data_IF_525805503848
#
_entry.id   IF_525805503848
#
_cell.length_a   1.000
_cell.length_b   1.000
_cell.length_c   1.000
_cell.angle_alpha   90.00
_cell.angle_beta   90.00
_cell.angle_gamma   90.00
#
_symmetry.space_group_name_H-M   'P 1'
#
loop_
_entity.id
_entity.type
_entity.pdbx_description
1 polymer ?
#
# COMPACT_ATOMS: atom_id res chain seq x y z
N UNK A 1 29.90 30.04 -4.59
CA UNK A 1 29.70 29.36 -3.69
C UNK A 1 28.64 30.06 -2.36
N UNK A 2 27.76 28.98 -3.17
CA UNK A 2 26.08 29.56 -2.08
C UNK A 2 26.12 28.30 -0.96
N UNK A 3 26.42 28.97 0.42
CA UNK A 3 26.29 28.90 1.93
C UNK A 3 25.67 27.31 2.05
N UNK A 4 26.53 26.16 2.19
CA UNK A 4 25.95 24.82 2.43
C UNK A 4 25.12 25.36 4.06
N UNK A 5 25.39 26.29 4.93
CA UNK A 5 24.98 26.68 6.09
C UNK A 5 23.55 26.94 5.91
N UNK A 6 23.01 28.00 4.70
CA UNK A 6 21.87 28.81 4.39
C UNK A 6 21.31 27.33 3.77
N UNK A 7 21.08 26.42 3.30
CA UNK A 7 20.04 24.90 2.33
C UNK A 7 19.86 24.30 3.93
N UNK A 8 21.33 24.23 4.79
CA UNK A 8 20.71 23.41 5.85
C UNK A 8 19.92 24.26 6.95
N UNK A 9 19.57 25.55 6.74
CA UNK A 9 18.99 25.95 7.62
C UNK A 9 17.46 26.17 7.30
N UNK A 10 17.39 26.32 5.90
CA UNK A 10 16.31 25.92 5.66
C UNK A 10 15.28 25.27 5.64
N UNK A 11 16.17 23.77 5.03
CA UNK A 11 14.75 22.39 5.59
C UNK A 11 15.14 22.08 6.86
N UNK A 12 15.61 22.42 7.79
CA UNK A 12 15.81 22.37 9.23
C UNK A 12 14.13 23.46 9.42
N UNK A 13 14.24 24.54 9.11
CA UNK A 13 13.16 25.31 9.42
C UNK A 13 12.06 24.74 8.83
N UNK A 14 11.72 24.23 7.64
CA UNK A 14 11.04 23.54 7.19
C UNK A 14 10.12 22.57 7.57
N UNK A 15 10.90 21.51 8.45
CA UNK A 15 10.66 20.73 9.18
C UNK A 15 10.19 21.06 10.78
N UNK A 16 10.76 22.32 10.97
CA UNK A 16 9.86 22.89 12.47
C UNK A 16 9.01 23.38 12.36
N UNK A 17 8.40 23.77 11.01
CA UNK A 17 7.26 24.21 10.73
C UNK A 17 6.36 23.44 10.24
N UNK A 18 6.67 22.07 9.72
CA UNK A 18 6.04 21.50 9.52
C UNK A 18 5.89 20.38 11.04
N UNK A 19 6.69 20.08 11.42
CA UNK A 19 6.29 19.50 12.77
C UNK A 19 5.50 20.71 13.67
N UNK A 20 5.40 21.96 13.82
CA UNK A 20 4.36 22.93 14.95
C UNK A 20 3.27 23.23 14.15
N UNK A 21 2.61 22.89 12.93
CA UNK A 21 1.54 22.37 11.63
C UNK A 21 0.99 21.15 11.98
N UNK A 22 1.81 20.42 12.58
CA UNK A 22 1.00 18.77 12.63
C UNK A 22 0.78 18.58 14.34
N UNK A 23 1.72 19.14 15.29
CA UNK A 23 1.09 19.67 16.48
C UNK A 23 -0.20 20.61 16.63
N UNK A 24 -0.32 20.94 16.09
CA UNK A 24 -1.58 22.02 15.63
C UNK A 24 -3.06 20.92 15.35
N UNK A 25 -2.50 20.45 14.99
CA UNK A 25 -3.69 19.22 14.32
C UNK A 25 -3.88 18.16 14.65
N UNK A 26 -3.66 17.95 15.95
CA UNK A 26 -3.42 16.23 16.90
C UNK A 26 -2.69 15.33 15.52
N UNK A 27 -2.25 15.45 14.37
CA UNK A 27 -1.65 14.15 13.94
C UNK A 27 -0.60 14.13 14.89
N UNK A 28 0.18 13.09 14.92
CA UNK A 28 1.07 12.52 14.63
C UNK A 28 1.72 11.61 13.79
N UNK A 29 2.76 11.70 13.57
CA UNK A 29 3.64 11.22 12.79
C UNK A 29 4.47 10.06 13.39
N UNK A 30 4.63 8.61 12.97
CA UNK A 30 5.49 7.90 13.42
C UNK A 30 6.27 7.36 12.04
N UNK A 31 7.31 6.99 11.80
CA UNK A 31 8.11 6.28 11.42
C UNK A 31 7.73 4.59 11.76
N UNK A 32 7.52 3.62 10.67
CA UNK A 32 7.45 2.36 10.33
C UNK A 32 8.24 2.11 9.76
N UNK A 33 9.12 0.95 9.63
CA UNK A 33 10.21 -0.04 8.74
C UNK A 33 9.35 -0.92 8.43
N UNK A 34 8.99 -1.61 6.99
CA UNK A 34 8.68 -2.53 6.69
C UNK A 34 9.27 -2.84 5.43
N UNK A 35 9.16 -4.33 5.24
CA UNK A 35 9.26 -5.28 4.26
C UNK A 35 8.62 -5.32 3.20
N UNK A 36 8.91 -5.87 1.52
CA UNK A 36 7.63 -5.67 0.61
C UNK A 36 8.21 -7.28 0.56
N UNK A 37 7.60 -8.29 1.20
CA UNK A 37 8.09 -9.77 1.08
C UNK A 37 7.02 -10.39 -0.55
N UNK A 38 7.72 -11.48 -0.97
CA UNK A 38 8.00 -11.93 -1.53
C UNK A 38 6.39 -13.01 -1.47
N UNK A 39 5.64 -13.01 -2.10
CA UNK A 39 4.60 -14.30 -1.62
C UNK A 39 4.18 -14.99 -2.32
N UNK A 40 4.42 -15.20 -3.89
CA UNK A 40 4.18 -16.14 -5.10
C UNK A 40 4.82 -15.58 -5.74
N UNK A 41 5.75 -16.28 -6.59
CA UNK A 41 6.54 -16.08 -8.02
C UNK A 41 5.23 -16.80 -9.40
N UNK A 42 4.37 -15.76 -9.81
CA UNK A 42 3.52 -16.46 -11.32
C UNK A 42 4.02 -16.18 -12.21
N UNK A 43 3.79 -17.29 -13.56
CA UNK A 43 4.05 -17.20 -14.54
C UNK A 43 4.44 -16.02 -15.08
N UNK A 44 2.74 -15.23 -15.00
CA UNK A 44 3.18 -13.60 -15.61
C UNK A 44 3.10 -12.70 -14.62
N UNK A 45 2.85 -12.54 -13.61
CA UNK A 45 2.67 -11.91 -12.12
C UNK A 45 3.30 -12.51 -11.23
N UNK A 46 4.17 -11.85 -10.47
CA UNK A 46 4.34 -12.10 -9.36
C UNK A 46 3.84 -11.60 -8.05
N UNK A 47 3.06 -11.92 -6.90
CA UNK A 47 2.82 -11.67 -5.40
C UNK A 47 3.76 -10.79 -4.15
N UNK A 48 3.24 -9.86 -4.05
CA UNK A 48 4.01 -9.48 -2.86
C UNK A 48 3.11 -8.80 -1.92
N UNK A 49 3.79 -8.59 -0.94
CA UNK A 49 3.17 -7.93 0.26
C UNK A 49 3.44 -7.62 1.30
N UNK A 50 3.53 -5.71 1.98
CA UNK A 50 4.21 -5.34 3.00
C UNK A 50 4.11 -6.38 4.34
N UNK A 51 4.31 -6.31 5.19
CA UNK A 51 5.33 -6.73 6.35
C UNK A 51 5.41 -5.43 7.16
N UNK A 52 5.31 -5.06 8.36
CA UNK A 52 5.27 -4.35 8.91
C UNK A 52 6.67 -4.99 9.81
N UNK A 53 7.52 -3.79 10.51
CA UNK A 53 8.70 -4.54 11.34
C UNK A 53 7.65 -5.16 12.75
N UNK A 54 8.00 -5.92 13.45
CA UNK A 54 7.49 -6.47 14.66
C UNK A 54 5.94 -7.26 14.57
N UNK A 55 5.60 -7.14 13.48
CA UNK A 55 4.70 -7.84 13.11
C UNK A 55 4.80 -9.50 12.42
N UNK A 56 3.98 -10.20 12.85
CA UNK A 56 3.91 -11.98 12.41
C UNK A 56 3.39 -11.53 11.15
N UNK A 57 2.89 -11.21 10.35
CA UNK A 57 1.64 -11.57 8.83
C UNK A 57 2.28 -10.09 8.30
N UNK A 58 2.15 -10.34 6.73
CA UNK A 58 2.09 -9.30 6.18
C UNK A 58 0.58 -8.87 5.83
N UNK A 59 0.17 -7.64 5.29
CA UNK A 59 -0.96 -7.41 5.36
C UNK A 59 -1.99 -7.97 4.78
N UNK A 60 -1.66 -8.65 3.27
CA UNK A 60 -2.69 -9.93 3.05
C UNK A 60 -2.67 -10.92 3.78
N UNK A 61 -1.94 -11.30 4.42
CA UNK A 61 -2.43 -12.42 5.30
C UNK A 61 -3.29 -12.27 6.22
N UNK A 62 -2.90 -10.74 6.87
CA UNK A 62 -4.05 -10.46 8.18
C UNK A 62 -5.40 -9.75 7.70
N UNK A 63 -5.06 -9.67 6.51
CA UNK A 63 -6.54 -9.56 5.48
C UNK A 63 -7.75 -10.67 5.30
N UNK A 64 -6.63 -12.06 5.05
CA UNK A 64 -7.52 -13.08 4.85
C UNK A 64 -7.72 -13.64 6.47
N UNK A 65 -6.50 -13.70 7.39
CA UNK A 65 -6.89 -14.46 8.68
C UNK A 65 -8.27 -13.17 9.68
N UNK A 66 -8.64 -12.23 9.39
CA UNK A 66 -9.62 -11.35 9.44
C UNK A 66 -11.39 -11.92 8.85
N UNK A 67 -10.57 -12.41 7.26
CA UNK A 67 -12.49 -11.91 6.89
C UNK A 67 -12.42 -13.41 6.31
N UNK A 68 -11.54 -14.91 6.29
CA UNK A 68 -11.60 -16.02 5.84
C UNK A 68 -12.97 -16.71 6.07
N UNK A 69 -13.60 -16.25 7.77
CA UNK A 69 -14.12 -17.10 8.25
C UNK A 69 -15.60 -17.01 7.91
N UNK A 70 -15.60 -15.55 8.31
CA UNK A 70 -17.09 -14.71 8.50
C UNK A 70 -17.46 -14.22 6.52
N UNK A 71 -16.65 -13.91 5.82
CA UNK A 71 -16.85 -13.51 4.58
C UNK A 71 -15.99 -14.61 3.49
N UNK A 72 -16.08 -15.97 3.80
CA UNK A 72 -15.46 -16.82 3.23
C UNK A 72 -15.56 -17.13 1.68
N UNK A 73 -16.83 -16.46 1.30
CA UNK A 73 -17.55 -16.51 -0.08
C UNK A 73 -16.82 -15.29 -0.93
N UNK A 74 -16.93 -14.28 -0.12
CA UNK A 74 -16.49 -12.94 -1.08
C UNK A 74 -14.37 -12.99 -0.80
N UNK A 75 -13.90 -13.89 -0.07
CA UNK A 75 -12.64 -14.21 -0.13
C UNK A 75 -11.99 -15.38 -1.06
N UNK A 76 -13.06 -15.86 -1.20
CA UNK A 76 -13.11 -16.79 -2.42
C UNK A 76 -13.11 -16.54 -3.86
N UNK A 77 -13.66 -15.68 -3.45
CA UNK A 77 -13.88 -14.76 -5.16
C UNK A 77 -12.58 -13.70 -5.45
N UNK A 78 -11.93 -13.23 -4.63
CA UNK A 78 -11.11 -12.45 -3.99
C UNK A 78 -10.01 -13.34 -4.67
N UNK A 79 -9.43 -14.83 -3.54
CA UNK A 79 -8.40 -15.77 -4.19
C UNK A 79 -8.28 -16.07 -5.76
N UNK A 80 -10.08 -16.15 -6.72
CA UNK A 80 -9.92 -16.74 -7.75
C UNK A 80 -9.52 -15.73 -8.67
N UNK A 81 -9.92 -14.61 -8.23
CA UNK A 81 -9.55 -13.21 -9.18
C UNK A 81 -7.69 -13.09 -9.04
N UNK A 82 -7.15 -13.26 -8.35
CA UNK A 82 -5.51 -13.36 -7.73
C UNK A 82 -5.12 -14.17 -8.94
N UNK A 83 -5.61 -15.50 -9.00
CA UNK A 83 -4.95 -16.66 -10.02
C UNK A 83 -5.39 -16.26 -11.27
N UNK A 84 -6.27 -16.06 -11.53
CA UNK A 84 -6.56 -15.06 -13.12
C UNK A 84 -5.56 -14.05 -13.26
N UNK A 85 -5.47 -13.28 -12.44
CA UNK A 85 -4.16 -12.13 -12.74
C UNK A 85 -2.92 -12.83 -12.58
N UNK A 86 -2.48 -14.09 -12.03
CA UNK A 86 -1.00 -14.60 -11.85
C UNK A 86 -0.99 -15.35 -13.16
N UNK A 87 -2.34 -15.47 -13.71
CA UNK A 87 -1.97 -16.29 -15.39
C UNK A 87 -2.06 -15.54 -16.60
N UNK A 88 -2.72 -14.66 -16.12
CA UNK A 88 -3.09 -13.66 -17.06
C UNK A 88 -2.38 -12.23 -17.56
N UNK A 89 -1.78 -11.77 -16.19
CA UNK A 89 -1.28 -10.44 -16.03
C UNK A 89 -2.32 -9.74 -15.64
N UNK A 90 -1.35 -8.65 -14.84
CA UNK A 90 -2.14 -7.58 -13.90
C UNK A 90 -2.61 -6.72 -14.93
N UNK A 91 -3.66 -6.63 -15.65
CA UNK A 91 -4.42 -6.23 -16.35
C UNK A 91 -5.68 -5.03 -15.56
N UNK A 92 -5.82 -3.74 -16.05
CA UNK A 92 -6.41 -2.69 -15.69
C UNK A 92 -8.05 -3.71 -15.59
N UNK A 93 -8.61 -4.19 -16.19
CA UNK A 93 -10.05 -4.80 -16.25
C UNK A 93 -10.12 -5.48 -15.16
N UNK A 94 -9.04 -5.92 -14.26
CA UNK A 94 -9.12 -6.72 -13.34
C UNK A 94 -9.40 -6.16 -12.11
N UNK A 95 -9.52 -4.50 -11.71
CA UNK A 95 -9.30 -3.60 -10.96
C UNK A 95 -10.28 -2.52 -11.22
N UNK A 96 -10.33 -2.18 -9.88
CA UNK A 96 -11.33 -0.59 -9.34
C UNK A 96 -9.99 0.25 -8.92
N UNK A 97 -10.19 1.30 -9.86
CA UNK A 97 -9.47 2.69 -9.46
C UNK A 97 -9.90 2.93 -7.83
N UNK A 98 -8.70 3.68 -7.13
CA UNK A 98 -9.43 3.51 -5.49
C UNK A 98 -8.71 4.76 -4.88
N UNK A 99 -7.45 4.74 -5.15
CA UNK A 99 -6.49 6.21 -4.91
C UNK A 99 -6.79 7.59 -5.60
N UNK A 100 -6.10 8.23 -5.78
CA UNK A 100 -5.54 9.26 -6.96
C UNK A 100 -5.25 9.03 -7.98
N UNK A 101 -5.27 9.53 -9.50
CA UNK A 101 -4.99 9.30 -10.45
C UNK A 101 -3.39 9.50 -10.70
N UNK A 102 -2.84 9.72 -9.60
CA UNK A 102 -1.41 9.71 -9.98
C UNK A 102 -0.52 8.50 -9.51
N UNK A 103 -1.58 7.74 -8.12
CA UNK A 103 -0.64 6.72 -7.54
C UNK A 103 -1.19 5.10 -8.07
N UNK A 104 -0.46 4.13 -7.76
CA UNK A 104 -0.91 3.06 -8.41
C UNK A 104 -1.93 2.23 -7.30
N UNK A 105 -2.81 2.33 -6.56
CA UNK A 105 -3.40 2.12 -5.58
C UNK A 105 -4.77 2.17 -6.55
N UNK A 106 -4.91 0.57 -6.10
CA UNK A 106 -6.30 -0.34 -6.73
C UNK A 106 -6.88 -1.42 -6.07
N UNK A 107 -8.05 -1.36 -6.13
CA UNK A 107 -9.03 -2.83 -5.20
C UNK A 107 -9.41 -3.41 -5.99
N UNK A 108 -9.39 -4.68 -5.37
CA UNK A 108 -9.96 -6.48 -5.74
C UNK A 108 -11.20 -6.12 -5.22
N UNK A 109 -12.00 -6.97 -5.61
CA UNK A 109 -12.66 -7.27 -7.08
C UNK A 109 -13.20 -6.14 -8.10
N UNK A 110 -13.16 -6.36 -8.98
CA UNK A 110 -13.30 -4.99 -9.82
C UNK A 110 -15.26 -4.89 -9.91
N UNK A 111 -15.55 -3.94 -10.46
CA UNK A 111 -17.18 -3.49 -10.67
C UNK A 111 -18.13 -4.39 -10.89
N UNK A 112 -17.68 -5.35 -11.11
CA UNK A 112 -18.60 -6.58 -11.64
C UNK A 112 -18.69 -7.89 -10.62
N UNK A 113 -18.41 -7.72 -9.90
CA UNK A 113 -18.26 -8.65 -8.57
C UNK A 113 -19.01 -7.89 -7.81
N UNK A 114 -19.97 -8.32 -6.99
CA UNK A 114 -21.10 -7.68 -6.42
C UNK A 114 -20.81 -7.89 -5.05
N UNK A 115 -19.25 -8.39 -4.26
CA UNK A 115 -18.93 -8.43 -3.46
C UNK A 115 -18.72 -6.75 -2.38
N UNK A 116 -18.79 -6.44 -1.22
CA UNK A 116 -18.66 -5.83 -0.43
C UNK A 116 -17.28 -5.72 0.20
N UNK A 117 -16.86 -6.97 0.14
CA UNK A 117 -14.94 -7.04 0.77
C UNK A 117 -14.37 -6.26 -0.26
N UNK A 118 -13.16 -5.50 0.05
CA UNK A 118 -12.45 -5.12 -0.97
C UNK A 118 -10.96 -5.18 -0.40
N UNK A 119 -9.87 -5.65 -1.63
CA UNK A 119 -8.16 -5.84 -0.82
C UNK A 119 -8.01 -4.77 -1.79
N UNK A 120 -6.99 -3.82 -1.15
CA UNK A 120 -6.57 -2.91 -1.61
C UNK A 120 -4.71 -3.45 -2.38
N UNK A 121 -4.73 -2.83 -2.93
CA UNK A 121 -3.36 -3.42 -3.68
C UNK A 121 -2.42 -2.01 -4.90
N UNK A 122 -0.94 -2.56 -4.85
CA UNK A 122 -0.44 -2.18 -5.97
C UNK A 122 -0.27 -2.54 -7.16
N UNK A 123 -1.05 -2.18 -8.11
CA UNK A 123 -0.24 -2.43 -9.66
C UNK A 123 0.90 -1.79 -9.83
N UNK A 124 1.72 -2.31 -9.49
CA UNK A 124 3.17 -1.32 -9.67
C UNK A 124 3.48 -1.47 -11.72
N UNK A 125 3.49 -2.97 -11.74
CA UNK A 125 3.02 -3.39 -13.45
C UNK A 125 2.08 -4.52 -13.81
N UNK A 126 2.13 -5.02 -14.78
CA UNK A 126 1.51 -6.17 -15.99
C UNK A 126 2.35 -7.70 -15.09
N UNK A 127 2.98 -7.18 -14.59
CA UNK A 127 3.83 -8.72 -13.74
C UNK A 127 4.18 -8.40 -12.53
N UNK A 128 4.09 -7.40 -11.83
CA UNK A 128 4.31 -7.24 -10.49
C UNK A 128 2.71 -6.15 -9.92
N UNK A 129 2.11 -7.24 -8.38
CA UNK A 129 1.18 -7.04 -7.92
C UNK A 129 1.59 -6.86 -6.01
N UNK A 130 1.11 -6.02 -5.20
CA UNK A 130 1.74 -5.72 -3.92
C UNK A 130 0.68 -5.96 -3.31
N UNK A 131 -0.19 -7.13 -2.54
CA UNK A 131 -1.13 -7.00 -2.36
C UNK A 131 -1.10 -6.45 -0.52
N UNK A 132 -1.98 -5.41 -0.48
CA UNK A 132 -2.61 -5.11 1.13
C UNK A 132 -3.23 -5.35 1.53
N UNK A 133 -3.58 -4.57 2.27
CA UNK A 133 -5.01 -4.90 3.08
C UNK A 133 -6.16 -4.62 2.75
N UNK A 134 -7.19 -4.40 3.44
CA UNK A 134 -8.63 -4.01 2.91
C UNK A 134 -10.10 -4.28 3.95
N UNK A 135 -10.81 -4.40 3.44
CA UNK A 135 -11.90 -4.64 4.64
C UNK A 135 -12.89 -4.44 3.89
N UNK A 136 -14.42 -4.78 4.75
CA UNK A 136 -15.70 -4.29 4.16
C UNK A 136 -16.40 -2.98 3.63
N UNK A 137 -16.47 -2.37 2.67
CA UNK A 137 -17.40 -1.32 2.29
C UNK A 137 -18.10 -0.92 2.46
N UNK A 138 -18.71 -0.36 3.50
CA UNK A 138 -19.73 0.28 4.10
C UNK A 138 -20.75 1.43 3.67
N UNK A 139 -19.20 2.14 3.14
CA UNK A 139 -19.30 3.84 2.51
C UNK A 139 -19.93 3.74 1.42
N UNK A 140 -19.74 5.16 1.22
CA UNK A 140 -19.84 5.54 -0.49
C UNK A 140 -18.27 5.49 -0.98
N UNK A 141 -17.40 6.24 0.02
CA UNK A 141 -15.76 6.33 -0.23
C UNK A 141 -15.07 5.61 0.71
N UNK A 142 -14.16 5.61 0.28
CA UNK A 142 -12.86 4.61 1.35
C UNK A 142 -12.53 5.60 2.12
N UNK A 143 -12.90 6.92 1.91
CA UNK A 143 -11.62 7.88 3.19
C UNK A 143 -13.42 7.84 4.12
N UNK A 144 -14.11 7.26 4.16
CA UNK A 144 -15.20 8.09 5.40
C UNK A 144 -15.07 6.62 6.46
N UNK A 145 -14.41 5.63 5.81
CA UNK A 145 -13.96 4.57 6.98
C UNK A 145 -12.38 4.58 7.26
N UNK A 146 -12.12 5.08 8.60
CA UNK A 146 -10.42 4.63 9.37
C UNK A 146 -9.91 3.76 9.12
N UNK A 147 -10.24 2.43 8.70
CA UNK A 147 -9.61 1.49 8.52
C UNK A 147 -9.13 0.98 6.96
N UNK A 148 -10.41 1.22 6.04
CA UNK A 148 -10.06 1.40 4.60
C UNK A 148 -8.87 2.76 4.35
N UNK A 149 -9.41 3.58 4.52
CA UNK A 149 -8.41 4.55 4.50
C UNK A 149 -6.88 4.64 4.98
N UNK A 150 -6.55 3.70 6.20
CA UNK A 150 -5.47 3.33 6.78
C UNK A 150 -4.53 2.68 5.56
N UNK A 151 -5.87 1.62 5.30
CA UNK A 151 -5.15 0.68 4.48
C UNK A 151 -4.62 1.55 2.83
N UNK A 152 -5.35 1.77 1.88
CA UNK A 152 -5.18 3.05 1.08
C UNK A 152 -4.45 3.51 1.53
N UNK A 153 -3.81 4.45 1.94
CA UNK A 153 -3.12 5.67 2.66
C UNK A 153 -1.59 5.46 2.87
N UNK A 154 -1.52 3.66 3.42
CA UNK A 154 -0.15 3.25 3.94
C UNK A 154 0.51 2.48 2.55
N UNK A 155 -0.09 2.37 1.12
CA UNK A 155 0.06 1.85 -0.19
C UNK A 155 0.05 2.70 -0.95
N UNK A 156 -0.45 4.27 -0.57
CA UNK A 156 0.30 5.27 -1.35
C UNK A 156 1.55 5.89 -0.92
N UNK A 157 1.87 5.60 0.54
CA UNK A 157 3.02 5.99 1.08
C UNK A 157 4.53 5.39 0.15
N UNK A 158 3.81 3.87 0.45
CA UNK A 158 4.56 2.62 -0.51
C UNK A 158 5.07 2.71 -1.51
N UNK A 159 3.93 3.48 -2.95
CA UNK A 159 4.13 3.65 -3.70
C UNK A 159 4.61 5.25 -4.01
N UNK A 160 4.82 5.91 -3.29
CA UNK A 160 5.52 7.67 -3.71
C UNK A 160 6.87 6.61 -3.34
N UNK A 161 7.61 6.23 -2.29
CA UNK A 161 8.56 5.34 -2.32
C UNK A 161 9.04 4.61 -3.32
N UNK A 162 8.53 3.55 -3.46
CA UNK A 162 8.84 2.88 -4.93
C UNK A 162 9.19 3.50 -5.96
N UNK A 163 8.02 4.34 -6.74
CA UNK A 163 8.48 5.45 -7.34
C UNK A 163 10.00 6.02 -7.69
N UNK A 164 10.17 6.81 -6.34
CA UNK A 164 11.41 7.27 -6.08
C UNK A 164 12.53 6.49 -6.37
N UNK A 165 12.52 5.21 -5.86
CA UNK A 165 13.41 4.22 -6.19
C UNK A 165 13.34 3.50 -7.30
N UNK A 166 12.78 3.62 -8.41
CA UNK A 166 12.45 2.93 -9.65
C UNK A 166 13.21 4.26 -10.15
N UNK A 167 12.49 5.83 -9.83
CA UNK A 167 13.30 6.50 -10.65
C UNK A 167 15.10 7.03 -10.99
N UNK A 168 15.53 6.15 -9.82
CA UNK A 168 16.96 6.11 -9.28
C UNK A 168 17.26 4.82 -9.94
N UNK A 169 16.48 4.03 -10.18
CA UNK A 169 17.04 2.62 -11.03
C UNK A 169 18.02 1.72 -9.17
N UNK A 170 17.51 2.45 -8.58
CA UNK A 170 17.96 1.60 -7.63
C UNK A 170 16.57 0.67 -7.18
N UNK A 171 15.10 0.17 -7.16
CA UNK A 171 14.46 -0.96 -7.55
C UNK A 171 14.06 -1.21 -9.26
N UNK A 172 14.28 -1.70 -9.44
CA UNK A 172 14.40 -2.20 -10.77
C UNK A 172 12.98 -3.93 -11.17
N UNK A 173 12.60 -3.87 -12.18
CA UNK A 173 11.79 -4.94 -12.44
C UNK A 173 12.35 -5.75 -13.70
N UNK A 174 12.87 -7.18 -13.16
CA UNK A 174 12.96 -8.05 -14.06
C UNK A 174 12.58 -9.49 -14.38
N UNK A 175 11.65 -9.55 -15.40
CA UNK A 175 10.85 -10.77 -15.51
C UNK A 175 9.64 -10.29 -14.80
N UNK A 176 9.18 -11.42 -13.94
CA UNK A 176 8.36 -10.63 -12.99
C UNK A 176 9.07 -10.97 -11.31
N UNK A 177 10.15 -10.23 -11.29
CA UNK A 177 10.48 -9.78 -10.08
C UNK A 177 11.11 -8.53 -9.64
N UNK A 178 10.71 -7.72 -8.28
CA UNK A 178 11.27 -7.03 -7.99
C UNK A 178 12.72 -7.03 -7.96
N UNK A 179 13.88 -6.24 -8.10
CA UNK A 179 15.03 -6.39 -7.32
C UNK A 179 15.85 -5.21 -6.79
N UNK A 180 16.30 -5.09 -5.93
CA UNK A 180 17.08 -3.63 -4.83
C UNK A 180 16.39 -3.97 -3.42
N UNK A 181 16.29 -2.68 -2.86
CA UNK A 181 16.24 -2.59 -1.41
C UNK A 181 14.79 -2.87 -1.04
N UNK A 182 13.92 -3.83 -0.64
CA UNK A 182 12.62 -3.59 -0.35
C UNK A 182 12.08 -3.68 0.95
N UNK A 183 13.23 -3.42 1.82
CA UNK A 183 13.00 -3.21 2.91
C UNK A 183 12.43 -0.77 2.68
N UNK A 184 11.97 -0.92 3.38
CA UNK A 184 11.51 0.49 3.16
C UNK A 184 10.79 1.32 4.85
N UNK A 185 10.85 2.91 4.79
CA UNK A 185 10.13 3.33 6.05
C UNK A 185 9.57 3.88 5.32
N UNK A 186 8.45 4.07 6.04
CA UNK A 186 6.90 4.85 5.38
C UNK A 186 6.38 5.62 6.95
N UNK A 187 5.97 6.89 6.92
CA UNK A 187 5.40 7.64 7.70
C UNK A 187 4.01 7.15 7.79
N UNK A 188 3.42 6.86 9.19
CA UNK A 188 2.22 6.13 9.61
C UNK A 188 1.29 7.51 10.13
N UNK A 189 0.11 7.67 9.65
CA UNK A 189 -0.78 8.66 10.10
C UNK A 189 -1.40 7.80 11.71
N UNK A 190 -1.26 8.38 12.78
CA UNK A 190 -1.67 7.95 13.70
C UNK A 190 -3.27 9.33 14.27
N UNK A 191 -4.25 8.77 14.45
CA UNK A 191 -5.09 9.94 15.54
C UNK A 191 -4.66 9.59 16.91
N UNK A 192 -4.25 10.18 17.64
CA UNK A 192 -4.09 10.31 19.61
C UNK A 192 -5.38 9.31 20.25
N UNK A 193 -6.72 9.23 19.33
CA UNK A 193 -7.25 8.26 19.86
C UNK A 193 -7.11 6.50 19.22
N UNK A 194 -6.11 6.34 18.78
CA UNK A 194 -5.60 4.92 18.40
C UNK A 194 -4.79 4.42 19.21
N UNK A 195 -4.48 5.39 20.04
CA UNK A 195 -3.58 4.88 21.35
C UNK A 195 -4.01 4.66 23.19
N UNK A 196 -5.42 4.74 22.65
CA UNK A 196 -5.68 4.04 24.16
C UNK A 196 -6.79 2.75 23.99
#
# INVERSE_FOLDING_TARGET
MINIKVKFNIIFLQKINFYVYLCSKNISYMEKNLLIELLETGEKVSLYSPRFEGEEYTEFEKFLLTYKDQYAQDVQILIRRIDIIKENGAEDRFFRYEGSKRDRVMALPSHLDTSNLRLYCLNISHKILILGNGGIKKTQTYQEDVNLHRAVRNLQKIDIIIKKLENRRIITINGTNLHGPLELTIDIDYNKEDLI
#
